data_IF_325942099364
#
_entry.id   IF_325942099364
#
_cell.length_a   1.000
_cell.length_b   1.000
_cell.length_c   1.000
_cell.angle_alpha   90.00
_cell.angle_beta   90.00
_cell.angle_gamma   90.00
#
_symmetry.space_group_name_H-M   'P 1'
#
loop_
_entity.id
_entity.type
_entity.pdbx_description
1 polymer ?
#
# COMPACT_ATOMS: atom_id res chain seq x y z
N UNK A 1 -32.18 -14.62 -17.63
CA UNK A 1 -31.71 -14.53 -16.10
C UNK A 1 -30.56 -15.50 -16.66
N UNK A 2 -29.64 -15.19 -16.28
CA UNK A 2 -28.13 -16.26 -16.39
C UNK A 2 -27.35 -15.94 -15.57
N UNK A 3 -27.61 -16.56 -14.40
CA UNK A 3 -26.34 -16.75 -13.48
C UNK A 3 -25.12 -17.79 -13.94
N UNK A 4 -24.00 -16.49 -13.64
CA UNK A 4 -22.39 -17.09 -13.97
C UNK A 4 -21.88 -17.94 -12.71
N UNK A 5 -22.01 -19.13 -13.05
CA UNK A 5 -21.21 -19.94 -11.88
C UNK A 5 -19.99 -19.74 -11.95
N UNK A 6 -19.17 -19.31 -10.91
CA UNK A 6 -17.21 -19.16 -11.24
C UNK A 6 -17.43 -19.96 -10.32
N UNK A 7 -15.94 -20.97 -10.54
CA UNK A 7 -15.89 -22.25 -10.46
C UNK A 7 -15.48 -22.22 -8.96
N UNK A 8 -15.26 -22.78 -7.84
CA UNK A 8 -14.55 -22.74 -6.97
C UNK A 8 -12.86 -23.15 -6.86
N UNK A 9 -12.50 -23.34 -8.08
CA UNK A 9 -11.39 -23.60 -8.68
C UNK A 9 -10.67 -22.06 -8.42
N UNK A 10 -11.12 -20.99 -9.40
CA UNK A 10 -10.40 -19.89 -9.63
C UNK A 10 -10.66 -19.04 -8.35
N UNK A 11 -11.18 -19.55 -7.31
CA UNK A 11 -11.33 -18.32 -5.91
C UNK A 11 -9.53 -19.58 -4.80
N UNK A 12 -9.51 -20.66 -5.51
CA UNK A 12 -9.08 -21.35 -4.10
C UNK A 12 -7.30 -20.94 -4.86
N UNK A 13 -7.00 -20.83 -6.17
CA UNK A 13 -6.04 -20.47 -7.02
C UNK A 13 -5.79 -18.90 -6.32
N UNK A 14 -6.56 -17.70 -6.76
CA UNK A 14 -6.55 -16.50 -5.66
C UNK A 14 -6.05 -16.56 -4.27
N UNK A 15 -6.73 -17.63 -3.46
CA UNK A 15 -6.28 -17.52 -2.35
C UNK A 15 -4.93 -17.96 -2.04
N UNK A 16 -4.43 -19.02 -3.20
CA UNK A 16 -3.14 -19.67 -2.85
C UNK A 16 -1.83 -18.85 -3.45
N UNK A 17 -2.33 -17.49 -4.30
CA UNK A 17 -1.67 -16.73 -4.83
C UNK A 17 -1.35 -15.90 -3.89
N UNK A 18 -2.63 -15.22 -3.11
CA UNK A 18 -2.65 -14.24 -2.20
C UNK A 18 -1.99 -14.77 -0.74
N UNK A 19 -1.97 -16.07 -0.52
CA UNK A 19 -0.78 -16.61 0.72
C UNK A 19 0.97 -16.54 0.42
N UNK A 20 0.79 -17.09 -1.01
CA UNK A 20 2.50 -16.78 -2.05
C UNK A 20 2.87 -15.41 -1.12
N UNK A 21 2.20 -14.57 -1.08
CA UNK A 21 2.35 -13.21 -0.90
C UNK A 21 2.18 -12.66 0.39
N UNK A 22 2.13 -13.60 1.10
CA UNK A 22 1.70 -12.95 2.74
C UNK A 22 2.96 -12.38 3.20
N UNK A 23 3.32 -10.91 3.37
CA UNK A 23 4.16 -9.92 3.67
C UNK A 23 3.31 -9.83 5.62
N UNK A 24 4.81 -10.53 6.51
CA UNK A 24 4.36 -9.98 8.08
C UNK A 24 5.07 -8.80 8.14
N UNK A 25 4.05 -8.18 9.18
CA UNK A 25 4.65 -7.10 9.33
C UNK A 25 4.84 -6.78 10.66
N UNK A 26 6.38 -6.52 10.85
CA UNK A 26 6.89 -6.53 12.27
C UNK A 26 6.49 -4.84 13.14
N UNK A 27 5.42 -4.79 13.89
CA UNK A 27 4.97 -3.88 14.53
C UNK A 27 5.81 -3.56 15.80
N UNK A 28 6.67 -4.10 16.27
CA UNK A 28 7.34 -3.85 17.47
C UNK A 28 8.24 -2.69 17.24
N UNK A 29 7.96 -1.93 18.51
CA UNK A 29 8.12 0.02 18.53
C UNK A 29 7.51 0.41 17.09
N UNK A 30 6.35 0.61 16.86
CA UNK A 30 5.55 0.73 15.53
C UNK A 30 5.25 1.96 16.17
N UNK A 31 5.43 3.54 16.12
CA UNK A 31 5.11 4.81 16.62
C UNK A 31 3.80 5.42 15.59
N UNK A 32 3.28 6.07 16.45
CA UNK A 32 2.25 7.33 15.39
C UNK A 32 3.41 8.34 15.41
N UNK A 33 3.68 8.74 14.29
CA UNK A 33 4.45 10.16 14.26
C UNK A 33 3.35 11.44 13.50
N UNK A 34 3.62 12.72 13.65
CA UNK A 34 2.93 13.65 13.60
C UNK A 34 1.98 13.67 14.27
N UNK A 35 1.00 14.97 13.96
CA UNK A 35 0.23 15.64 15.02
C UNK A 35 -1.19 14.08 14.83
N UNK A 36 -1.29 14.43 15.94
CA UNK A 36 -2.47 13.44 16.56
C UNK A 36 -4.32 13.98 16.05
N UNK A 37 -3.88 15.30 15.87
CA UNK A 37 -5.21 16.04 15.30
C UNK A 37 -5.36 15.88 13.97
N UNK A 38 -3.83 15.42 13.11
CA UNK A 38 -4.19 15.33 11.90
C UNK A 38 -4.85 13.74 10.92
N UNK A 39 -6.18 14.03 10.22
CA UNK A 39 -6.85 12.99 10.19
C UNK A 39 -6.19 11.18 9.53
N UNK A 40 -4.81 11.39 8.73
CA UNK A 40 -4.29 10.08 9.14
C UNK A 40 -2.61 10.72 9.19
N UNK A 41 -2.55 10.62 10.62
CA UNK A 41 -0.94 10.26 11.04
C UNK A 41 -0.26 9.10 10.38
N UNK A 42 0.89 9.61 9.89
CA UNK A 42 2.21 8.31 9.87
C UNK A 42 2.00 7.66 10.97
N UNK A 43 2.32 6.27 10.25
CA UNK A 43 2.98 5.31 11.91
C UNK A 43 4.07 4.60 10.85
N UNK A 44 5.36 5.11 11.73
CA UNK A 44 6.40 4.65 11.75
C UNK A 44 6.59 3.30 11.96
N UNK A 45 7.69 2.23 10.94
CA UNK A 45 7.89 0.94 11.18
C UNK A 45 9.50 0.77 11.10
N UNK A 46 9.97 1.09 12.53
CA UNK A 46 11.47 1.00 12.53
C UNK A 46 12.16 -0.48 11.97
N UNK A 47 11.31 -1.57 12.42
CA UNK A 47 12.03 -2.62 11.63
C UNK A 47 11.61 -3.40 10.10
N UNK A 48 10.52 -2.36 9.62
CA UNK A 48 10.03 -2.75 8.36
C UNK A 48 11.41 -2.20 7.60
N UNK A 49 12.05 -2.84 7.08
CA UNK A 49 12.64 -2.20 5.38
C UNK A 49 11.57 -2.01 4.34
N UNK A 50 12.36 -1.44 3.62
CA UNK A 50 11.46 -0.61 2.70
C UNK A 50 11.85 -2.25 1.76
N UNK A 51 10.58 -3.19 1.03
CA UNK A 51 11.20 -3.44 0.17
C UNK A 51 11.35 -3.32 -1.54
N UNK A 52 11.35 -4.50 -1.87
CA UNK A 52 11.92 -4.27 -3.31
C UNK A 52 10.80 -3.49 -4.12
N UNK A 53 9.49 -4.05 -3.43
CA UNK A 53 8.12 -3.05 -4.01
C UNK A 53 7.28 -2.84 -3.01
N UNK A 54 6.65 -1.86 -3.12
CA UNK A 54 5.92 -1.02 -1.93
C UNK A 54 4.70 -1.87 -2.11
N UNK A 55 4.19 -1.90 -0.82
CA UNK A 55 3.33 -2.41 0.02
C UNK A 55 2.02 -1.20 0.40
N UNK A 56 0.84 -2.08 -1.25
CA UNK A 56 -0.43 -1.04 -0.74
C UNK A 56 -1.51 -2.01 -0.52
N UNK A 57 -2.48 -1.24 0.11
CA UNK A 57 -3.94 -1.76 0.06
C UNK A 57 -4.98 -0.99 -0.25
N UNK A 58 -5.88 -1.12 -0.80
CA UNK A 58 -7.34 -0.34 -1.06
C UNK A 58 -8.44 -1.22 -0.48
N UNK A 59 -8.93 -0.54 0.29
CA UNK A 59 -10.16 -0.45 0.51
C UNK A 59 -11.72 0.17 0.01
N UNK A 60 -12.23 -0.23 -0.81
CA UNK A 60 -13.94 0.49 -1.61
C UNK A 60 -14.59 0.03 -1.07
N UNK A 61 -14.86 0.97 -0.35
CA UNK A 61 -16.44 0.80 0.11
C UNK A 61 -17.62 1.92 -0.41
N UNK A 62 -18.88 1.87 -0.45
CA UNK A 62 -19.92 2.71 -1.14
C UNK A 62 -19.85 4.02 -1.39
N UNK A 63 -18.59 4.83 -0.23
CA UNK A 63 -18.90 6.07 -0.29
C UNK A 63 -17.80 6.39 0.37
N UNK A 64 -16.48 5.83 0.36
CA UNK A 64 -15.06 5.89 0.68
C UNK A 64 -14.23 5.18 0.12
N UNK A 65 -12.89 5.80 -0.48
CA UNK A 65 -11.85 4.91 -0.32
C UNK A 65 -11.15 4.72 0.07
N UNK A 66 -10.32 3.88 0.71
CA UNK A 66 -9.00 4.16 1.75
C UNK A 66 -7.94 3.90 1.52
N UNK A 67 -6.98 4.21 1.20
CA UNK A 67 -5.65 4.14 0.56
C UNK A 67 -4.34 3.59 2.00
N UNK A 68 -4.08 2.49 2.13
CA UNK A 68 -2.61 2.08 2.62
C UNK A 68 -1.82 1.92 2.37
N UNK A 69 -0.66 2.73 2.75
CA UNK A 69 0.53 2.19 1.34
C UNK A 69 1.85 2.57 2.61
N UNK A 70 3.24 1.76 2.43
CA UNK A 70 4.59 2.18 2.41
C UNK A 70 5.26 2.68 1.35
N UNK A 71 5.77 3.98 2.59
CA UNK A 71 6.76 4.80 2.15
C UNK A 71 8.14 4.72 2.42
N UNK A 72 9.26 5.52 2.01
CA UNK A 72 10.40 6.07 3.01
C UNK A 72 10.46 7.10 4.22
N UNK A 73 10.69 6.53 5.27
CA UNK A 73 10.92 7.58 6.03
C UNK A 73 11.38 8.68 5.64
N UNK A 74 11.27 10.03 5.73
CA UNK A 74 11.78 11.17 5.18
C UNK A 74 12.84 11.60 6.29
N UNK A 75 12.83 11.11 7.15
CA UNK A 75 14.13 11.74 8.23
C UNK A 75 15.41 11.15 8.04
N UNK A 76 15.62 10.64 7.57
CA UNK A 76 17.21 9.77 7.32
C UNK A 76 17.08 8.54 7.85
N UNK A 77 16.52 8.43 9.16
CA UNK A 77 15.96 6.79 9.46
C UNK A 77 15.92 5.38 8.48
N UNK A 78 16.09 4.39 8.78
CA UNK A 78 16.51 2.79 8.65
C UNK A 78 14.86 2.44 8.56
N UNK A 79 14.04 3.13 9.08
CA UNK A 79 12.39 2.76 8.74
C UNK A 79 12.14 2.96 7.48
N UNK A 80 10.49 2.46 7.80
CA UNK A 80 9.37 2.63 6.68
C UNK A 80 8.43 3.37 7.66
N UNK A 81 7.38 4.19 6.52
CA UNK A 81 6.26 4.75 7.03
C UNK A 81 5.49 4.18 6.47
N UNK A 82 4.19 3.68 7.32
CA UNK A 82 2.75 3.45 6.48
C UNK A 82 1.88 4.18 6.75
N UNK A 83 1.45 5.16 5.65
CA UNK A 83 0.49 6.00 5.37
C UNK A 83 -0.80 6.01 4.51
N UNK A 84 -2.03 6.95 5.55
CA UNK A 84 -3.38 6.85 5.20
C UNK A 84 -3.48 7.92 3.74
N UNK A 85 -4.36 7.61 3.41
CA UNK A 85 -4.93 8.65 2.53
C UNK A 85 -6.78 8.35 2.50
N UNK A 86 -7.73 9.08 2.45
CA UNK A 86 -9.25 8.79 2.16
C UNK A 86 -9.71 9.42 1.11
N UNK A 87 -10.26 9.07 0.39
CA UNK A 87 -11.23 9.43 -0.84
C UNK A 87 -12.51 9.36 -0.36
N UNK A 88 -13.22 10.02 -1.24
CA UNK A 88 -14.75 9.85 -1.83
C UNK A 88 -14.88 9.04 -2.77
N UNK A 89 -16.15 7.86 -2.85
CA UNK A 89 -15.73 6.91 -3.99
C UNK A 89 -15.53 7.76 -5.55
N UNK A 90 -16.12 8.46 -5.86
CA UNK A 90 -16.20 9.22 -7.20
C UNK A 90 -15.34 9.75 -7.19
N UNK A 91 -14.20 9.97 -6.36
CA UNK A 91 -12.68 10.77 -6.67
C UNK A 91 -11.67 9.47 -6.92
N UNK A 92 -12.22 8.75 -7.15
CA UNK A 92 -11.19 7.40 -7.49
C UNK A 92 -9.69 7.71 -8.17
N UNK A 93 -10.41 8.73 -9.12
CA UNK A 93 -9.39 9.24 -9.80
C UNK A 93 -7.81 10.16 -9.20
N UNK A 94 -8.47 10.37 -7.82
CA UNK A 94 -7.33 11.69 -7.21
C UNK A 94 -6.64 10.14 -6.26
N UNK A 95 -6.83 9.44 -6.18
CA UNK A 95 -6.26 7.95 -5.58
C UNK A 95 -5.48 7.10 -6.25
N UNK A 96 -6.04 6.95 -7.63
CA UNK A 96 -4.65 6.99 -8.41
C UNK A 96 -3.64 7.41 -8.44
N UNK A 97 -3.85 8.71 -8.72
CA UNK A 97 -2.71 10.23 -8.72
C UNK A 97 -2.05 9.47 -7.81
N UNK A 98 -2.05 9.49 -6.34
CA UNK A 98 -1.25 9.25 -5.10
C UNK A 98 -0.42 8.01 -5.46
N UNK A 99 -0.94 6.57 -6.20
CA UNK A 99 -0.61 5.98 -6.33
C UNK A 99 0.70 5.72 -7.55
N UNK A 100 0.68 6.52 -8.26
CA UNK A 100 1.22 6.94 -9.56
C UNK A 100 2.55 8.08 -8.90
N UNK A 101 2.18 8.79 -7.87
CA UNK A 101 3.24 9.90 -7.57
C UNK A 101 4.09 9.16 -6.76
N UNK A 102 3.45 8.23 -5.60
CA UNK A 102 4.46 7.43 -4.84
C UNK A 102 5.10 6.15 -5.29
N UNK A 103 4.87 5.92 -6.61
CA UNK A 103 5.45 4.58 -7.28
C UNK A 103 5.25 3.28 -6.94
N UNK A 104 3.91 3.16 -6.16
CA UNK A 104 3.21 2.29 -5.76
C UNK A 104 2.89 1.02 -6.67
N UNK A 105 2.89 0.91 -7.66
CA UNK A 105 2.42 -0.01 -8.57
C UNK A 105 3.68 0.21 -10.02
N UNK A 106 4.27 -0.99 -10.16
CA UNK A 106 5.23 -0.92 -10.87
C UNK A 106 4.71 -1.07 -12.30
N UNK A 107 4.91 0.33 -13.10
CA UNK A 107 4.60 0.49 -14.66
C UNK A 107 5.86 -0.87 -15.11
N UNK A 108 4.91 -1.55 -15.92
CA UNK A 108 5.76 -2.71 -17.39
C UNK A 108 6.69 -1.89 -17.72
N UNK A 109 8.10 -2.04 -17.33
CA UNK A 109 9.65 -1.00 -18.03
C UNK A 109 10.03 -0.29 -17.31
N UNK A 110 9.68 -0.12 -15.90
CA UNK A 110 10.05 0.85 -14.95
C UNK A 110 11.15 0.12 -14.52
N UNK A 111 12.32 0.32 -14.88
CA UNK A 111 13.47 -0.73 -13.33
C UNK A 111 13.11 0.30 -12.44
N UNK A 112 13.25 0.21 -11.23
CA UNK A 112 13.58 0.93 -9.59
C UNK A 112 14.90 1.79 -9.99
N UNK A 113 14.68 2.88 -10.69
CA UNK A 113 16.28 3.66 -10.34
C UNK A 113 16.45 3.58 -9.15
N UNK A 114 17.36 2.45 -8.63
CA UNK A 114 18.17 2.77 -7.07
C UNK A 114 18.67 3.76 -7.36
N UNK A 115 18.91 5.27 -6.92
CA UNK A 115 19.61 6.32 -6.75
C UNK A 115 20.48 5.87 -6.69
N UNK A 116 21.14 5.09 -7.71
CA UNK A 116 22.97 5.51 -7.70
C UNK A 116 23.16 7.06 -7.72
N UNK A 117 23.56 7.44 -6.99
CA UNK A 117 24.04 8.79 -6.97
C UNK A 117 25.95 8.57 -7.24
N UNK A 118 26.20 9.31 -8.25
CA UNK A 118 27.70 9.60 -9.14
C UNK A 118 28.75 9.99 -7.89
#
# INVERSE_FOLDING_TARGET
MAAANTSSGDRAEAREAMDRGRVIFDFTCAEIRGDLEDRNPPIFLPRLQMAASPHVAIDMGGTLIKLAYTASCGDGGEGTELRFATFENHRLDDCFEIIRAEGLVPCKGASFATALNP
#
